data_IF_530269930843
#
_entry.id   IF_530269930843
#
_cell.length_a   1.000
_cell.length_b   1.000
_cell.length_c   1.000
_cell.angle_alpha   90.00
_cell.angle_beta   90.00
_cell.angle_gamma   90.00
#
_symmetry.space_group_name_H-M   'P 1'
#
loop_
_entity.id
_entity.type
_entity.pdbx_description
1 polymer ?
#
# COMPACT_ATOMS: atom_id res chain seq x y z
N UNK A 1 18.46 -16.68 -11.42
CA UNK A 1 18.01 -15.42 -10.56
C UNK A 1 18.31 -15.09 -8.87
N UNK A 2 18.97 -14.12 -8.37
CA UNK A 2 18.66 -13.62 -7.02
C UNK A 2 18.77 -12.59 -6.87
N UNK A 3 18.17 -12.11 -5.43
CA UNK A 3 18.17 -10.95 -4.67
C UNK A 3 19.24 -10.55 -3.77
N UNK A 4 19.52 -9.92 -3.59
CA UNK A 4 20.82 -9.43 -2.68
C UNK A 4 19.99 -8.38 -1.98
N UNK A 5 20.07 -8.15 -0.69
CA UNK A 5 18.92 -7.61 0.12
C UNK A 5 20.13 -6.66 1.10
N UNK A 6 19.91 -5.35 1.48
CA UNK A 6 20.63 -4.98 2.29
C UNK A 6 19.48 -3.90 3.78
N UNK A 7 19.72 -3.49 4.69
CA UNK A 7 19.52 -2.23 4.80
C UNK A 7 19.93 -1.39 4.99
N UNK A 8 19.25 0.20 5.26
CA UNK A 8 20.84 1.29 4.73
C UNK A 8 20.32 2.03 5.72
N UNK A 9 19.98 1.69 7.45
CA UNK A 9 20.17 2.60 8.15
C UNK A 9 21.14 1.86 9.21
N UNK A 10 21.91 3.29 9.90
CA UNK A 10 21.78 4.55 9.80
C UNK A 10 21.97 4.80 8.38
N UNK A 11 21.03 5.57 7.68
CA UNK A 11 21.30 6.22 6.44
C UNK A 11 22.68 7.09 6.41
N UNK A 12 23.46 7.29 5.63
CA UNK A 12 24.74 8.19 5.09
C UNK A 12 24.04 9.16 4.96
N UNK A 13 24.85 10.59 5.25
CA UNK A 13 24.50 11.49 4.36
C UNK A 13 24.27 11.80 3.15
N UNK A 14 25.14 10.99 2.41
CA UNK A 14 24.86 10.83 0.89
C UNK A 14 24.00 10.30 0.54
N UNK A 15 23.49 9.35 0.76
CA UNK A 15 22.19 8.70 0.56
C UNK A 15 21.14 9.90 0.75
N UNK A 16 20.86 10.39 2.08
CA UNK A 16 19.87 11.25 2.08
C UNK A 16 19.86 12.21 1.46
N UNK A 17 20.95 13.19 0.96
CA UNK A 17 20.51 13.93 0.14
C UNK A 17 20.56 13.51 -0.93
N UNK A 18 20.92 12.15 -1.68
CA UNK A 18 20.71 11.87 -3.00
C UNK A 18 18.98 11.52 -3.09
N UNK A 19 18.69 11.35 -2.27
CA UNK A 19 17.18 10.91 -1.81
C UNK A 19 16.56 12.35 -1.67
N UNK A 20 16.86 13.31 -1.28
CA UNK A 20 16.12 14.66 -1.22
C UNK A 20 16.74 15.23 -3.17
N UNK A 21 17.08 14.89 -3.24
CA UNK A 21 17.64 15.54 -4.79
C UNK A 21 16.41 14.98 -5.83
N UNK A 22 16.06 13.17 -5.30
CA UNK A 22 15.84 12.80 -6.50
C UNK A 22 14.00 13.14 -5.89
N UNK A 23 13.88 12.88 -4.69
CA UNK A 23 12.36 13.56 -4.35
C UNK A 23 11.63 14.42 -4.92
N UNK A 24 13.04 15.50 -5.17
CA UNK A 24 12.64 16.72 -5.87
C UNK A 24 12.20 16.31 -7.42
N UNK A 25 13.12 16.11 -7.81
CA UNK A 25 12.63 15.69 -9.21
C UNK A 25 11.48 14.97 -9.48
N UNK A 26 11.07 14.01 -8.72
CA UNK A 26 9.99 13.43 -8.81
C UNK A 26 8.75 13.97 -8.57
N UNK A 27 9.07 15.19 -7.92
CA UNK A 27 7.79 16.00 -7.77
C UNK A 27 7.72 17.29 -8.42
N UNK A 28 8.90 17.46 -9.29
CA UNK A 28 8.91 17.89 -10.78
C UNK A 28 7.92 17.82 -11.83
N UNK A 29 8.57 16.08 -12.28
CA UNK A 29 7.74 15.18 -12.64
C UNK A 29 5.65 15.24 -12.67
N UNK A 30 5.50 15.14 -11.08
CA UNK A 30 3.94 14.89 -10.94
C UNK A 30 3.09 16.16 -11.00
N UNK A 31 4.06 17.70 -10.94
CA UNK A 31 3.40 18.51 -10.98
C UNK A 31 3.39 18.91 -12.63
N UNK A 32 4.15 18.17 -13.50
CA UNK A 32 4.02 17.85 -15.08
C UNK A 32 2.47 17.33 -15.54
N UNK A 33 2.49 16.59 -14.68
CA UNK A 33 1.60 15.09 -15.02
C UNK A 33 -0.06 16.19 -14.32
N UNK A 34 0.27 16.29 -13.49
CA UNK A 34 -1.32 17.32 -12.88
C UNK A 34 -1.35 18.25 -13.89
N UNK A 35 -0.68 19.09 -14.45
CA UNK A 35 -0.97 20.18 -15.43
C UNK A 35 -1.54 19.94 -17.43
N UNK A 36 -0.51 18.47 -17.37
CA UNK A 36 -1.28 18.03 -18.34
C UNK A 36 -3.04 17.16 -18.53
N UNK A 37 -2.85 16.77 -17.16
CA UNK A 37 -4.33 16.20 -16.71
C UNK A 37 -5.12 17.09 -16.76
N UNK A 38 -4.65 17.87 -16.15
CA UNK A 38 -5.64 19.53 -15.88
C UNK A 38 -5.81 20.52 -17.49
N UNK A 39 -5.14 19.96 -18.25
CA UNK A 39 -5.28 20.30 -19.51
C UNK A 39 -5.90 19.75 -20.37
N UNK A 40 -6.21 18.55 -19.93
CA UNK A 40 -7.10 17.33 -20.52
C UNK A 40 -8.24 17.64 -20.63
N UNK A 41 -8.76 17.47 -19.23
CA UNK A 41 -9.66 17.92 -17.95
C UNK A 41 -10.57 19.23 -19.07
N UNK A 42 -10.07 20.25 -18.95
CA UNK A 42 -10.16 21.21 -19.70
C UNK A 42 -10.76 21.53 -21.26
N UNK A 43 -10.08 20.67 -22.02
CA UNK A 43 -10.77 20.01 -23.57
C UNK A 43 -11.64 19.13 -23.76
N UNK A 44 -12.07 18.33 -22.39
CA UNK A 44 -13.11 17.75 -22.38
C UNK A 44 -14.50 18.53 -22.11
N UNK A 45 -14.27 19.85 -21.04
CA UNK A 45 -15.40 20.66 -20.78
C UNK A 45 -15.66 21.82 -22.25
N UNK A 46 -14.64 22.22 -22.91
CA UNK A 46 -14.96 22.95 -23.72
C UNK A 46 -15.17 22.86 -25.02
N UNK A 47 -14.92 21.59 -25.08
CA UNK A 47 -15.26 20.16 -26.50
C UNK A 47 -16.26 19.70 -25.84
N UNK A 48 -17.16 19.47 -24.80
CA UNK A 48 -18.45 18.71 -24.56
C UNK A 48 -19.06 18.22 -25.78
N UNK A 49 -19.92 19.13 -26.36
CA UNK A 49 -20.50 19.45 -27.82
C UNK A 49 -20.28 18.58 -29.06
N UNK A 50 -18.76 19.03 -29.26
CA UNK A 50 -18.02 18.64 -30.47
C UNK A 50 -16.87 17.10 -30.42
N UNK A 51 -16.43 16.59 -29.12
CA UNK A 51 -15.69 15.43 -28.89
C UNK A 51 -16.37 14.86 -28.98
N UNK A 52 -16.03 13.40 -30.49
CA UNK A 52 -16.35 12.09 -30.46
C UNK A 52 -16.56 11.71 -29.27
N UNK A 53 -17.53 10.45 -28.57
CA UNK A 53 -17.94 9.63 -27.94
C UNK A 53 -16.29 8.78 -27.68
N UNK A 54 -16.15 7.97 -28.32
CA UNK A 54 -14.98 7.20 -28.41
C UNK A 54 -13.27 8.44 -28.08
N UNK A 55 -13.38 9.47 -28.52
CA UNK A 55 -12.45 10.20 -28.18
C UNK A 55 -12.13 10.79 -26.78
N UNK A 56 -13.54 11.17 -26.04
CA UNK A 56 -14.09 11.34 -24.77
C UNK A 56 -13.11 10.30 -24.11
N UNK A 57 -13.83 9.07 -23.75
CA UNK A 57 -13.42 8.03 -23.26
C UNK A 57 -12.07 7.36 -23.78
N UNK A 58 -11.04 7.58 -24.72
CA UNK A 58 -10.21 7.69 -24.72
C UNK A 58 -9.35 8.80 -23.85
N UNK A 59 -9.48 10.02 -23.85
CA UNK A 59 -8.82 11.11 -22.62
C UNK A 59 -9.52 10.93 -21.55
N UNK A 60 -10.70 10.28 -21.15
CA UNK A 60 -11.14 10.06 -19.84
C UNK A 60 -9.98 9.05 -18.98
N UNK A 61 -9.72 7.46 -19.94
CA UNK A 61 -9.15 7.06 -19.41
C UNK A 61 -7.52 7.08 -19.36
N UNK A 62 -7.04 7.70 -20.86
CA UNK A 62 -5.84 8.69 -20.13
C UNK A 62 -5.60 9.00 -18.37
N UNK A 63 -6.34 10.13 -18.79
CA UNK A 63 -6.59 10.65 -17.35
C UNK A 63 -6.15 9.76 -16.11
N UNK A 64 -7.10 9.06 -16.15
CA UNK A 64 -7.04 8.07 -14.78
C UNK A 64 -6.22 6.85 -14.59
N UNK A 65 -5.39 6.66 -16.23
CA UNK A 65 -4.23 6.18 -15.82
C UNK A 65 -3.20 6.97 -15.52
N UNK A 66 -2.66 7.74 -16.11
CA UNK A 66 -1.87 8.93 -15.56
C UNK A 66 -2.40 9.08 -13.93
N UNK A 67 -3.46 9.29 -13.25
CA UNK A 67 -3.62 9.70 -11.66
C UNK A 67 -3.26 7.88 -11.33
N UNK A 68 -3.63 7.15 -11.87
CA UNK A 68 -3.70 5.99 -11.23
C UNK A 68 -2.24 5.72 -10.63
N UNK A 69 -1.80 5.19 -12.27
CA UNK A 69 -0.29 4.90 -12.56
C UNK A 69 1.08 5.58 -12.09
N UNK A 70 0.91 6.84 -12.71
CA UNK A 70 1.70 7.90 -12.12
C UNK A 70 1.52 9.07 -11.22
N UNK A 71 0.69 9.70 -10.90
CA UNK A 71 1.03 10.19 -9.77
C UNK A 71 0.75 9.64 -8.41
N UNK A 72 -0.17 8.86 -8.33
CA UNK A 72 -0.47 8.17 -7.04
C UNK A 72 1.32 7.51 -6.81
N UNK A 73 2.14 6.36 -7.77
CA UNK A 73 3.26 5.67 -7.80
C UNK A 73 4.22 6.70 -7.32
N UNK A 74 4.27 7.91 -8.16
CA UNK A 74 5.38 9.05 -7.85
C UNK A 74 4.99 9.71 -6.45
N UNK A 75 3.92 9.85 -5.66
CA UNK A 75 3.44 9.85 -4.38
C UNK A 75 4.23 8.78 -3.45
N UNK A 76 3.84 7.76 -3.52
CA UNK A 76 4.81 6.43 -2.69
C UNK A 76 5.78 6.42 -2.58
N UNK A 77 6.59 6.48 -3.83
CA UNK A 77 8.00 6.69 -3.66
C UNK A 77 8.56 8.30 -3.24
N UNK A 78 7.66 9.00 -3.80
CA UNK A 78 8.60 9.76 -2.72
C UNK A 78 8.60 10.06 -1.27
N UNK A 79 7.22 9.65 -0.75
CA UNK A 79 7.41 9.37 0.76
C UNK A 79 8.11 8.44 1.32
N UNK A 80 8.55 7.51 0.52
CA UNK A 80 9.48 6.18 0.41
C UNK A 80 11.16 7.14 0.99
N UNK A 81 11.50 7.86 -0.49
CA UNK A 81 12.83 9.10 -0.40
C UNK A 81 12.21 9.69 0.89
N UNK A 82 11.91 10.56 1.14
CA UNK A 82 11.30 11.89 2.26
C UNK A 82 11.84 11.24 3.44
N UNK A 83 11.68 9.62 3.62
CA UNK A 83 11.64 9.41 4.75
C UNK A 83 12.72 8.44 5.25
N UNK A 84 13.92 8.59 4.37
CA UNK A 84 15.18 8.17 4.52
C UNK A 84 16.29 8.87 5.50
N UNK A 85 16.80 8.53 6.61
CA UNK A 85 17.55 9.02 7.50
C UNK A 85 16.18 9.54 9.03
N UNK A 86 15.07 9.18 8.46
CA UNK A 86 14.26 9.63 9.71
C UNK A 86 14.19 8.16 10.67
N UNK A 87 14.69 8.18 11.79
CA UNK A 87 14.75 7.47 12.42
C UNK A 87 13.66 6.98 13.88
N UNK A 88 12.54 8.08 13.40
CA UNK A 88 11.31 7.73 14.29
C UNK A 88 10.56 6.92 13.39
N UNK A 89 10.98 6.09 12.68
CA UNK A 89 9.78 5.17 11.82
C UNK A 89 9.45 3.74 12.57
N UNK A 90 8.45 4.18 13.14
CA UNK A 90 7.95 2.86 13.78
C UNK A 90 6.81 2.10 13.08
N UNK A 91 6.48 2.20 12.07
CA UNK A 91 5.40 1.58 10.78
C UNK A 91 5.85 0.44 9.93
N UNK A 92 6.57 1.07 9.70
CA UNK A 92 7.82 0.53 8.47
C UNK A 92 9.06 -0.25 8.40
N UNK A 93 9.08 -1.08 7.28
CA UNK A 93 10.93 -1.51 7.60
C UNK A 93 10.88 -1.11 6.17
N UNK A 94 12.42 -0.78 5.87
CA UNK A 94 12.75 -0.10 4.72
C UNK A 94 14.16 -0.94 4.81
N UNK A 95 14.35 -1.85 3.21
CA UNK A 95 15.43 -1.76 2.72
C UNK A 95 15.92 -2.05 0.55
N UNK A 96 16.86 -1.47 0.44
CA UNK A 96 17.51 -1.74 -0.69
C UNK A 96 17.02 -3.06 -1.00
N UNK A 97 17.03 -3.32 -2.65
CA UNK A 97 16.88 -4.80 -3.12
C UNK A 97 17.92 -4.64 -4.39
N UNK A 98 18.93 -5.58 -4.90
CA UNK A 98 19.85 -5.48 -5.78
C UNK A 98 19.50 -6.92 -6.37
N UNK A 99 18.83 -6.92 -7.60
CA UNK A 99 18.31 -7.77 -8.25
C UNK A 99 19.70 -8.32 -9.17
N UNK A 100 19.99 -9.65 -9.63
CA UNK A 100 21.04 -10.41 -10.56
C UNK A 100 20.53 -11.36 -11.15
N UNK A 101 21.21 -11.11 -12.55
CA UNK A 101 21.21 -12.53 -13.26
C UNK A 101 22.49 -12.59 -13.62
N UNK A 102 22.79 -13.40 -13.96
CA UNK A 102 23.67 -14.16 -14.39
C UNK A 102 25.19 -13.40 -13.82
N UNK A 103 24.89 -13.03 -12.42
CA UNK A 103 25.84 -11.92 -12.38
C UNK A 103 26.54 -10.51 -12.42
N UNK A 104 24.97 -10.73 -13.22
CA UNK A 104 24.87 -8.99 -13.32
C UNK A 104 23.62 -8.28 -12.91
N UNK A 105 23.66 -7.37 -12.25
CA UNK A 105 22.59 -5.95 -11.53
C UNK A 105 21.86 -6.22 -12.60
N UNK A 106 20.57 -6.41 -12.70
CA UNK A 106 19.56 -6.36 -13.63
C UNK A 106 18.12 -4.65 -13.06
N UNK A 107 17.93 -4.68 -11.65
CA UNK A 107 17.52 -3.75 -10.92
C UNK A 107 18.38 -3.46 -9.72
N UNK A 108 17.70 -2.32 -9.46
CA UNK A 108 18.22 -1.94 -7.84
C UNK A 108 16.95 -1.11 -7.57
N UNK A 109 16.17 -1.60 -6.50
CA UNK A 109 14.90 -0.91 -5.51
C UNK A 109 14.99 -0.57 -4.25
N UNK A 110 14.32 0.55 -3.96
CA UNK A 110 13.95 0.51 -2.63
C UNK A 110 12.59 -0.61 -2.55
N UNK A 111 12.73 -0.72 -1.42
CA UNK A 111 11.40 -1.96 -0.48
C UNK A 111 11.06 -1.29 0.41
N UNK A 112 9.22 -0.88 0.92
CA UNK A 112 8.66 -1.03 2.05
C UNK A 112 7.59 -1.93 2.65
N UNK A 113 7.95 -2.26 3.58
CA UNK A 113 6.76 -3.21 4.38
C UNK A 113 6.40 -2.23 5.22
N UNK A 114 4.64 -2.76 5.81
CA UNK A 114 4.11 -1.84 6.76
C UNK A 114 4.33 -3.28 8.22
N UNK A 115 5.03 -2.92 9.13
CA UNK A 115 5.43 -3.96 10.39
C UNK A 115 4.20 -4.63 10.92
N UNK A 116 2.69 -3.92 10.45
CA UNK A 116 2.06 -4.39 10.95
C UNK A 116 0.50 -4.35 9.93
N UNK A 117 0.85 -5.44 8.66
CA UNK A 117 -0.10 -5.28 7.34
C UNK A 117 -1.24 -4.79 8.05
N UNK A 118 -1.81 -5.09 9.26
CA UNK A 118 -3.35 -5.09 9.30
C UNK A 118 -4.02 -3.39 9.71
N UNK A 119 -2.80 -2.75 9.99
CA UNK A 119 -3.18 -1.44 9.94
C UNK A 119 -3.61 -0.65 8.85
N UNK A 120 -2.96 -0.77 7.70
CA UNK A 120 -3.32 -0.62 6.59
C UNK A 120 -4.85 -1.28 5.66
N UNK A 121 -4.79 -2.57 6.01
CA UNK A 121 -6.05 -3.11 5.88
C UNK A 121 -7.53 -2.66 6.41
N UNK A 122 -7.37 -2.35 8.00
CA UNK A 122 -8.21 -2.11 8.67
C UNK A 122 -8.43 -0.03 8.62
N UNK A 123 -7.55 0.34 7.47
CA UNK A 123 -8.03 1.78 7.54
C UNK A 123 -8.46 1.97 6.26
N UNK A 124 -7.88 0.84 5.23
CA UNK A 124 -8.62 1.45 3.74
C UNK A 124 -9.58 0.35 3.26
N UNK A 125 -9.73 -0.68 4.07
CA UNK A 125 -10.73 -2.02 4.02
C UNK A 125 -12.09 -1.46 5.01
N UNK A 126 -11.33 -2.18 6.05
CA UNK A 126 -12.55 -2.29 6.87
C UNK A 126 -13.31 -0.78 7.44
N UNK A 127 -12.73 0.29 7.85
CA UNK A 127 -13.23 1.35 8.36
C UNK A 127 -14.27 2.16 7.54
N UNK A 128 -14.19 1.84 5.69
CA UNK A 128 -15.14 2.81 4.85
C UNK A 128 -16.28 1.67 3.88
N UNK A 129 -15.92 0.56 4.83
CA UNK A 129 -17.30 -0.69 4.51
C UNK A 129 -18.40 -0.26 5.57
N UNK A 130 -19.63 -0.31 5.04
CA UNK A 130 -20.66 -0.71 5.95
C UNK A 130 -21.15 -1.66 6.92
N UNK A 131 -20.38 -3.11 6.80
CA UNK A 131 -19.76 -4.27 7.82
C UNK A 131 -19.18 -5.46 7.16
N UNK A 132 -18.89 -5.87 7.98
CA UNK A 132 -17.45 -7.17 7.48
C UNK A 132 -17.73 -8.21 8.79
N UNK A 133 -17.62 -9.46 7.85
CA UNK A 133 -17.51 -10.37 8.34
C UNK A 133 -16.32 -11.23 8.32
N UNK A 134 -16.16 -11.68 9.20
CA UNK A 134 -14.29 -12.75 9.23
C UNK A 134 -15.05 -14.32 9.09
N UNK A 135 -14.83 -15.10 8.65
CA UNK A 135 -15.17 -16.60 9.05
C UNK A 135 -13.63 -17.03 8.77
N UNK A 136 -13.33 -18.16 9.69
CA UNK A 136 -12.85 -19.20 9.86
C UNK A 136 -12.77 -20.54 10.59
N UNK A 137 -12.48 -22.01 10.09
CA UNK A 137 -12.55 -22.73 11.47
C UNK A 137 -11.59 -22.48 12.65
N UNK A 138 -10.50 -21.72 12.17
CA UNK A 138 -9.50 -21.46 13.12
C UNK A 138 -9.20 -19.81 13.81
N UNK A 139 -10.31 -19.50 13.74
CA UNK A 139 -9.92 -17.97 14.75
C UNK A 139 -10.10 -18.35 15.67
N UNK A 140 -10.85 -19.08 16.62
CA UNK A 140 -11.26 -19.31 17.95
C UNK A 140 -9.72 -20.18 18.47
N UNK A 141 -8.96 -19.86 19.22
CA UNK A 141 -8.06 -20.09 20.10
C UNK A 141 -8.32 -21.05 21.36
N UNK A 142 -8.40 -22.57 21.06
CA UNK A 142 -9.04 -23.11 22.00
C UNK A 142 -8.19 -23.82 23.11
N UNK A 143 -6.61 -23.57 22.90
CA UNK A 143 -5.73 -23.98 23.67
C UNK A 143 -5.43 -22.67 24.93
N UNK A 144 -5.94 -21.95 25.25
CA UNK A 144 -5.34 -20.26 25.37
C UNK A 144 -7.16 -20.30 26.86
N UNK A 145 -6.51 -19.34 27.72
CA UNK A 145 -7.79 -18.87 28.54
C UNK A 145 -8.82 -18.44 27.65
N UNK A 146 -9.96 -18.94 28.32
CA UNK A 146 -11.13 -18.47 27.42
C UNK A 146 -11.42 -17.00 27.51
N UNK A 147 -10.80 -16.13 28.41
CA UNK A 147 -10.65 -14.71 27.87
C UNK A 147 -9.89 -14.27 26.88
N UNK A 148 -8.91 -15.25 26.51
CA UNK A 148 -7.94 -14.49 25.47
C UNK A 148 -8.18 -15.64 23.84
N UNK A 149 -9.09 -16.46 24.36
CA UNK A 149 -9.30 -16.98 22.51
C UNK A 149 -9.87 -16.50 21.70
N UNK A 150 -10.00 -15.34 21.35
CA UNK A 150 -10.29 -14.29 19.90
C UNK A 150 -9.35 -13.39 19.83
N UNK A 151 -7.84 -12.58 20.72
CA UNK A 151 -7.17 -11.85 20.99
C UNK A 151 -6.13 -11.97 19.52
N UNK A 152 -5.76 -13.55 19.55
CA UNK A 152 -4.74 -13.77 18.27
C UNK A 152 -5.61 -13.39 17.12
N UNK A 153 -6.97 -13.90 17.01
CA UNK A 153 -7.44 -13.75 16.04
C UNK A 153 -7.95 -12.29 15.43
N UNK A 154 -7.85 -11.20 16.63
CA UNK A 154 -8.44 -10.12 16.52
C UNK A 154 -7.00 -8.99 15.97
N UNK A 155 -5.85 -9.88 16.60
CA UNK A 155 -4.21 -9.29 15.88
C UNK A 155 -4.45 -9.25 14.92
N UNK A 156 -4.33 -11.02 14.09
CA UNK A 156 -4.31 -11.24 13.01
C UNK A 156 -5.28 -10.56 11.80
N UNK A 157 -6.52 -10.21 12.04
CA UNK A 157 -7.49 -9.85 11.47
C UNK A 157 -7.51 -8.47 11.59
N UNK A 158 -6.59 -8.04 12.32
CA UNK A 158 -7.11 -6.04 12.07
C UNK A 158 -7.84 -5.41 13.18
N UNK A 159 -8.80 -6.55 13.08
CA UNK A 159 -10.13 -5.98 14.27
C UNK A 159 -9.90 -5.20 15.26
N UNK A 160 -8.99 -5.89 16.20
CA UNK A 160 -7.95 -5.06 17.07
C UNK A 160 -7.70 -3.43 16.86
N UNK A 161 -7.60 -2.87 15.41
CA UNK A 161 -7.66 -1.06 15.60
C UNK A 161 -8.86 -0.81 14.95
N UNK A 162 -10.06 -1.31 15.14
CA UNK A 162 -11.32 -1.00 14.92
C UNK A 162 -11.80 -0.10 16.36
N UNK A 163 -12.64 0.93 16.16
CA UNK A 163 -13.14 2.37 16.96
C UNK A 163 -14.17 1.18 17.96
N UNK A 164 -15.17 0.38 17.14
CA UNK A 164 -16.11 -0.53 17.98
C UNK A 164 -15.58 -1.99 17.81
N UNK A 165 -15.41 -2.39 18.95
CA UNK A 165 -15.28 -4.17 18.99
C UNK A 165 -15.78 -4.81 18.34
N UNK A 166 -14.75 -5.84 17.71
CA UNK A 166 -15.97 -6.98 16.72
C UNK A 166 -16.42 -7.88 17.77
N UNK A 167 -17.87 -8.32 16.84
CA UNK A 167 -18.71 -9.06 17.96
C UNK A 167 -17.72 -10.64 17.05
N UNK A 168 -18.03 -11.15 18.57
CA UNK A 168 -17.21 -12.77 18.49
C UNK A 168 -18.25 -13.62 18.48
N UNK A 169 -18.66 -14.29 17.20
CA UNK A 169 -19.31 -15.86 17.51
C UNK A 169 -18.65 -17.33 17.19
N UNK A 170 -19.36 -18.11 17.44
CA UNK A 170 -18.66 -19.60 17.65
C UNK A 170 -19.52 -20.63 17.43
N UNK A 171 -19.87 -21.07 15.99
CA UNK A 171 -20.80 -22.09 15.98
C UNK A 171 -20.40 -23.78 15.66
N UNK A 172 -20.54 -23.98 16.31
CA UNK A 172 -20.16 -25.87 16.89
C UNK A 172 -20.35 -26.51 15.59
N UNK A 173 -19.56 -27.41 15.06
CA UNK A 173 -19.47 -28.12 13.81
C UNK A 173 -21.22 -28.54 13.80
N UNK A 174 -21.67 -29.36 12.93
CA UNK A 174 -22.57 -29.90 12.60
C UNK A 174 -22.03 -31.37 12.15
N UNK A 175 -20.56 -31.79 12.42
CA UNK A 175 -20.31 -32.92 11.54
C UNK A 175 -19.45 -33.60 12.63
N UNK A 176 -19.80 -35.11 13.02
CA UNK A 176 -18.92 -35.49 14.48
C UNK A 176 -17.70 -36.08 14.02
N UNK A 177 -16.13 -35.79 14.25
CA UNK A 177 -14.76 -35.65 14.09
C UNK A 177 -14.64 -36.85 14.98
N UNK A 178 -15.46 -38.08 15.46
CA UNK A 178 -15.13 -39.09 16.39
C UNK A 178 -14.37 -40.02 16.32
N UNK A 179 -14.95 -40.45 14.66
CA UNK A 179 -14.25 -41.47 14.19
C UNK A 179 -12.73 -41.72 13.75
#
# INVERSE_FOLDING_TARGET
AYSLETVFEPASETLVSTATIFSEVLNSLAQLILEFCSVLNSLLNDKKETIETHNRIRVEATIRSLTRRGLLNLKQWRSMLDSIGDTEKTEFIDWLEIQRLQGHNIDIGMKRHWLDPTTPLTKNVFNPAHGIVITSATLKEESIKPENQWEIAEKRTGTIHLKTPAIQVAVNSPFDYSD
#
